data_IF_626921016816
#
_entry.id   IF_626921016816
#
_cell.length_a   1.000
_cell.length_b   1.000
_cell.length_c   1.000
_cell.angle_alpha   90.00
_cell.angle_beta   90.00
_cell.angle_gamma   90.00
#
_symmetry.space_group_name_H-M   'P 1'
#
loop_
_entity.id
_entity.type
_entity.pdbx_description
1 polymer ?
#
# COMPACT_ATOMS: atom_id res chain seq x y z
N UNK A 1 -33.44 9.99 13.64
CA UNK A 1 -32.63 11.16 13.67
C UNK A 1 -30.76 10.57 13.64
N UNK A 2 -30.21 10.42 12.57
CA UNK A 2 -28.93 10.20 12.46
C UNK A 2 -28.23 11.30 11.65
N UNK A 3 -27.70 12.13 12.67
CA UNK A 3 -27.28 13.52 12.20
C UNK A 3 -25.76 13.25 12.59
N UNK A 4 -25.27 11.79 13.20
CA UNK A 4 -23.70 11.74 13.69
C UNK A 4 -22.57 11.95 12.57
N UNK A 5 -23.14 10.63 11.67
CA UNK A 5 -22.47 9.86 10.77
C UNK A 5 -21.72 10.49 9.57
N UNK A 6 -22.33 11.55 8.79
CA UNK A 6 -21.35 12.52 8.05
C UNK A 6 -20.47 13.48 8.29
N UNK A 7 -20.88 14.10 9.71
CA UNK A 7 -20.00 14.85 10.28
C UNK A 7 -18.85 14.32 11.27
N UNK A 8 -18.89 12.96 11.53
CA UNK A 8 -17.39 11.83 11.90
C UNK A 8 -16.81 11.72 10.72
N UNK A 9 -16.88 11.17 9.70
CA UNK A 9 -16.83 11.37 9.10
C UNK A 9 -15.93 12.15 8.19
N UNK A 10 -16.44 13.15 8.18
CA UNK A 10 -15.61 14.23 7.44
C UNK A 10 -14.37 15.25 8.75
N UNK A 11 -14.42 14.57 9.50
CA UNK A 11 -13.54 15.56 10.88
C UNK A 11 -12.21 14.27 10.72
N UNK A 12 -13.23 12.67 10.52
CA UNK A 12 -11.62 11.81 10.29
C UNK A 12 -11.36 11.83 8.86
N UNK A 13 -11.44 12.44 8.24
CA UNK A 13 -10.61 12.81 6.75
C UNK A 13 -9.69 14.15 7.03
N UNK A 14 -10.54 15.18 7.65
CA UNK A 14 -9.76 16.21 7.97
C UNK A 14 -8.24 15.88 9.18
N UNK A 15 -8.21 14.71 9.87
CA UNK A 15 -7.29 14.56 11.07
C UNK A 15 -6.46 13.52 10.08
N UNK A 16 -6.92 12.64 8.96
CA UNK A 16 -5.81 12.12 7.95
C UNK A 16 -5.12 12.96 7.05
N UNK A 17 -5.88 14.11 6.74
CA UNK A 17 -4.88 15.02 5.93
C UNK A 17 -3.85 15.64 6.67
N UNK A 18 -4.56 16.38 8.19
CA UNK A 18 -3.39 16.83 8.78
C UNK A 18 -2.33 16.11 9.65
N UNK A 19 -2.90 14.73 9.49
CA UNK A 19 -1.68 14.01 9.48
C UNK A 19 0.05 13.68 8.98
N UNK A 20 -0.91 13.11 7.83
CA UNK A 20 -0.59 13.23 6.03
C UNK A 20 0.75 14.24 6.19
N UNK A 21 0.29 15.92 6.40
CA UNK A 21 1.05 16.82 5.96
C UNK A 21 2.17 16.58 7.30
N UNK A 22 1.71 16.85 8.14
CA UNK A 22 3.21 16.81 9.33
C UNK A 22 3.86 15.83 9.74
N UNK A 23 3.31 14.22 9.24
CA UNK A 23 4.10 13.48 9.17
C UNK A 23 4.95 13.28 8.10
N UNK A 24 4.76 13.87 6.74
CA UNK A 24 5.72 14.05 5.79
C UNK A 24 6.42 15.24 5.84
N UNK A 25 6.45 15.95 6.82
CA UNK A 25 7.21 17.31 6.99
C UNK A 25 8.18 17.08 8.48
N UNK A 26 7.51 16.80 9.22
CA UNK A 26 8.45 16.37 10.82
C UNK A 26 8.73 15.21 10.80
N UNK A 27 8.55 13.57 9.83
CA UNK A 27 8.37 12.41 10.54
C UNK A 27 7.84 11.77 11.98
N UNK A 28 7.55 10.66 11.35
CA UNK A 28 6.64 10.29 12.74
C UNK A 28 7.11 10.47 14.05
N UNK A 29 8.77 11.19 14.77
CA UNK A 29 8.76 11.28 15.69
C UNK A 29 8.74 12.30 15.83
N UNK A 30 9.07 13.59 14.86
CA UNK A 30 8.79 15.03 15.33
C UNK A 30 7.48 15.48 15.06
N UNK A 31 6.36 14.36 14.60
CA UNK A 31 4.69 15.20 15.22
C UNK A 31 4.22 14.80 16.28
N UNK A 32 2.70 15.12 16.50
CA UNK A 32 2.34 14.91 17.87
C UNK A 32 0.90 15.05 17.63
N UNK A 33 0.00 14.16 18.31
CA UNK A 33 -1.42 14.16 18.65
C UNK A 33 -1.88 15.68 18.68
N UNK A 34 -1.09 16.34 19.70
CA UNK A 34 -1.40 17.75 19.87
C UNK A 34 -1.26 18.95 18.35
N UNK A 35 -0.28 18.55 17.77
CA UNK A 35 0.16 19.43 16.60
C UNK A 35 -1.16 18.99 15.50
N UNK A 36 -1.69 17.54 15.37
CA UNK A 36 -2.62 17.21 14.41
C UNK A 36 -3.63 17.63 14.82
N UNK A 37 -4.13 17.58 16.41
CA UNK A 37 -5.56 18.27 16.34
C UNK A 37 -5.50 20.24 15.95
N UNK A 38 -4.63 20.44 16.18
CA UNK A 38 -4.47 21.87 16.09
C UNK A 38 -4.51 22.41 14.44
N UNK A 39 -3.83 21.42 13.54
CA UNK A 39 -3.80 21.81 12.36
C UNK A 39 -5.35 21.09 11.68
N UNK A 40 -5.71 19.97 12.04
CA UNK A 40 -6.81 19.58 11.84
C UNK A 40 -8.34 20.85 12.29
N UNK A 41 -8.00 21.30 12.82
CA UNK A 41 -8.57 22.20 14.02
C UNK A 41 -10.06 21.44 14.74
N UNK A 42 -9.76 20.11 15.13
CA UNK A 42 -10.53 19.51 16.30
C UNK A 42 -9.78 19.17 17.63
N UNK A 43 -10.58 19.16 18.57
CA UNK A 43 -9.53 18.76 19.86
C UNK A 43 -9.34 17.72 20.13
N UNK A 44 -8.37 17.37 20.94
CA UNK A 44 -7.14 16.45 20.85
C UNK A 44 -8.03 15.34 21.18
N UNK A 45 -9.48 15.31 22.16
CA UNK A 45 -10.05 14.01 22.16
C UNK A 45 -10.93 13.76 20.95
N UNK A 46 -11.21 14.81 19.97
CA UNK A 46 -11.59 14.00 19.16
C UNK A 46 -10.60 13.40 17.94
N UNK A 47 -9.26 13.95 18.08
CA UNK A 47 -8.28 12.96 17.03
C UNK A 47 -8.50 11.25 18.29
N UNK A 48 -8.00 11.38 19.11
CA UNK A 48 -8.06 9.89 20.18
C UNK A 48 -9.37 8.90 20.19
N UNK A 49 -10.65 9.80 19.90
CA UNK A 49 -11.80 8.97 19.64
C UNK A 49 -11.74 8.45 18.11
N UNK A 50 -10.92 8.58 17.24
CA UNK A 50 -10.80 8.54 15.92
C UNK A 50 -9.59 7.18 16.01
N UNK A 51 -8.04 7.85 16.52
CA UNK A 51 -7.57 7.00 16.35
C UNK A 51 -6.67 6.55 17.80
N UNK A 52 -6.52 5.89 18.17
CA UNK A 52 -6.57 5.39 19.60
C UNK A 52 -4.85 6.03 19.69
N UNK A 53 -3.85 5.97 19.20
CA UNK A 53 -2.72 6.68 19.26
C UNK A 53 -2.20 7.34 18.29
N UNK A 54 -1.06 7.42 18.13
CA UNK A 54 -0.25 8.37 16.99
C UNK A 54 0.37 6.78 15.77
N UNK A 55 0.39 5.53 16.11
CA UNK A 55 0.75 4.64 15.28
C UNK A 55 0.02 4.60 14.74
N UNK A 56 -1.59 4.19 15.27
CA UNK A 56 -2.75 3.99 14.28
C UNK A 56 -3.04 4.79 13.79
N UNK A 57 -2.73 6.45 14.09
CA UNK A 57 -3.49 7.29 12.77
C UNK A 57 -2.17 7.68 11.44
N UNK A 58 -0.78 7.39 11.99
CA UNK A 58 0.36 7.20 10.83
C UNK A 58 -0.47 5.95 9.87
N UNK A 59 -0.50 4.69 10.20
CA UNK A 59 -0.52 3.80 10.02
C UNK A 59 -2.19 4.08 8.61
N UNK A 60 -2.73 4.36 9.06
CA UNK A 60 -4.53 4.85 8.54
C UNK A 60 -4.12 6.09 7.79
N UNK A 61 -3.50 7.30 7.81
CA UNK A 61 -2.77 8.00 6.64
C UNK A 61 -2.24 7.61 5.69
N UNK A 62 -1.12 6.49 6.01
CA UNK A 62 -0.56 5.90 4.67
C UNK A 62 -1.26 4.80 3.70
N UNK A 63 -2.42 3.97 4.62
CA UNK A 63 -3.05 3.48 4.14
C UNK A 63 -4.41 3.96 3.03
N UNK A 64 -4.47 5.37 3.43
CA UNK A 64 -5.39 5.87 2.61
C UNK A 64 -5.16 6.41 1.19
N UNK A 65 -3.38 6.55 1.71
CA UNK A 65 -2.58 7.40 0.58
C UNK A 65 -2.50 6.27 -0.55
N UNK A 66 -2.52 4.94 -0.08
CA UNK A 66 -2.36 3.83 -1.27
C UNK A 66 -3.62 3.39 -2.23
N UNK A 67 -4.83 3.45 -1.02
CA UNK A 67 -5.89 3.45 -1.25
C UNK A 67 -6.59 4.19 -2.37
N UNK A 68 -6.26 5.51 -2.48
CA UNK A 68 -6.37 6.56 -3.26
C UNK A 68 -5.41 6.16 -4.63
N UNK A 69 -4.43 5.88 -4.44
CA UNK A 69 -3.57 5.80 -5.72
C UNK A 69 -4.58 4.35 -6.42
N UNK A 70 -4.35 3.54 -5.68
CA UNK A 70 -5.40 2.40 -6.30
C UNK A 70 -6.85 2.40 -6.85
N UNK A 71 -7.70 3.47 -6.36
CA UNK A 71 -9.16 3.50 -6.96
C UNK A 71 -8.62 4.84 -7.82
N UNK A 72 -7.39 5.12 -8.15
CA UNK A 72 -7.39 6.26 -8.88
C UNK A 72 -7.13 5.34 -10.57
N UNK A 73 -6.91 4.13 -10.28
CA UNK A 73 -6.45 3.12 -11.67
C UNK A 73 -6.80 2.00 -11.23
N UNK A 74 -8.13 1.72 -11.08
CA UNK A 74 -8.76 0.16 -11.21
C UNK A 74 -8.17 -0.42 -12.70
N UNK A 75 -7.64 -1.78 -12.37
CA UNK A 75 -7.57 -2.56 -13.25
C UNK A 75 -8.45 -3.64 -13.23
N UNK A 76 -9.31 -3.85 -13.79
CA UNK A 76 -10.20 -4.64 -13.90
C UNK A 76 -10.44 -5.65 -15.20
N UNK A 77 -10.14 -6.89 -15.84
CA UNK A 77 -10.37 -8.11 -16.33
C UNK A 77 -11.42 -8.07 -16.90
N UNK A 78 -11.73 -8.54 -18.47
CA UNK A 78 -12.95 -9.03 -19.29
C UNK A 78 -12.40 -9.69 -20.45
N UNK A 79 -13.22 -10.59 -20.84
CA UNK A 79 -12.88 -11.39 -22.05
C UNK A 79 -11.94 -10.89 -23.77
N UNK A 80 -12.19 -9.94 -23.36
CA UNK A 80 -11.62 -9.20 -24.37
C UNK A 80 -10.22 -8.13 -23.97
N UNK A 81 -9.66 -8.48 -22.78
CA UNK A 81 -8.83 -7.44 -22.10
C UNK A 81 -7.48 -7.86 -22.88
N UNK A 82 -6.37 -6.80 -22.74
CA UNK A 82 -5.25 -7.18 -23.19
C UNK A 82 -4.39 -7.73 -21.82
N UNK A 83 -4.47 -8.97 -21.33
CA UNK A 83 -4.09 -9.43 -20.48
C UNK A 83 -2.51 -9.10 -19.95
N UNK A 84 -1.81 -8.79 -20.65
CA UNK A 84 -0.05 -8.54 -20.79
C UNK A 84 -0.17 -7.20 -20.41
N UNK A 85 -0.88 -6.40 -21.31
CA UNK A 85 -0.90 -4.75 -20.43
C UNK A 85 -1.35 -4.32 -19.37
N UNK A 86 -2.88 -5.04 -18.94
CA UNK A 86 -3.17 -4.93 -17.97
C UNK A 86 -2.50 -5.40 -16.32
N UNK A 87 -1.39 -6.41 -16.98
CA UNK A 87 -0.89 -6.84 -15.51
C UNK A 87 1.02 -6.10 -15.42
N UNK A 88 0.76 -5.68 -16.76
CA UNK A 88 1.71 -4.33 -16.87
C UNK A 88 1.42 -3.55 -15.67
N UNK A 89 0.07 -2.78 -16.34
CA UNK A 89 -0.12 -1.94 -15.09
C UNK A 89 -0.54 -1.75 -13.74
N UNK A 90 -0.83 -3.36 -13.43
CA UNK A 90 -0.83 -3.67 -11.79
C UNK A 90 0.30 -3.79 -11.53
N UNK A 91 1.54 -4.05 -11.75
CA UNK A 91 3.07 -4.73 -11.96
C UNK A 91 3.62 -2.90 -11.27
N UNK A 92 3.11 -2.14 -12.59
CA UNK A 92 3.48 -0.57 -12.59
C UNK A 92 2.80 0.02 -11.10
N UNK A 93 1.80 -0.20 -10.70
CA UNK A 93 0.96 0.39 -10.07
C UNK A 93 1.48 0.12 -8.89
N UNK A 94 1.71 -1.03 -8.36
CA UNK A 94 2.23 -1.74 -7.30
C UNK A 94 3.50 -1.69 -6.87
N UNK A 95 4.69 -1.15 -7.46
CA UNK A 95 6.15 -0.65 -7.59
C UNK A 95 5.89 1.08 -7.41
N UNK A 96 4.47 1.64 -7.63
CA UNK A 96 4.28 3.24 -7.74
C UNK A 96 4.05 3.45 -6.55
N UNK A 97 2.93 2.63 -5.84
CA UNK A 97 2.98 2.16 -4.34
C UNK A 97 4.00 2.10 -3.55
N UNK A 98 4.23 1.09 -3.61
CA UNK A 98 5.66 0.75 -2.49
C UNK A 98 6.77 1.81 -2.71
N UNK A 99 6.72 2.39 -3.89
CA UNK A 99 7.91 3.49 -3.63
C UNK A 99 7.36 4.90 -3.56
N UNK A 100 6.23 5.03 -2.96
CA UNK A 100 6.20 6.49 -2.37
C UNK A 100 7.06 6.59 -1.24
N UNK A 101 7.33 7.74 -0.93
CA UNK A 101 7.96 8.21 0.55
C UNK A 101 7.34 8.21 1.54
N UNK A 102 5.86 8.21 1.66
CA UNK A 102 5.35 7.48 2.85
C UNK A 102 5.31 6.11 3.52
N UNK A 103 4.52 5.25 1.90
CA UNK A 103 4.99 3.94 2.14
C UNK A 103 6.01 3.48 2.80
N UNK A 104 7.71 3.52 2.27
CA UNK A 104 8.72 3.87 2.96
C UNK A 104 9.33 4.41 4.31
N UNK A 105 8.47 5.22 4.57
CA UNK A 105 8.54 5.73 5.45
C UNK A 105 7.57 5.03 6.87
N UNK A 106 6.80 4.56 6.61
CA UNK A 106 5.99 3.36 7.32
C UNK A 106 6.72 1.86 7.45
N UNK A 107 7.11 1.69 6.41
CA UNK A 107 7.91 0.57 6.53
C UNK A 107 9.11 0.77 7.40
N UNK A 108 9.99 1.41 7.40
CA UNK A 108 11.19 1.99 8.75
C UNK A 108 10.68 1.76 9.56
N UNK A 109 9.35 2.51 10.14
CA UNK A 109 8.65 2.49 11.44
C UNK A 109 8.59 1.07 11.64
N UNK A 110 7.41 0.45 11.00
CA UNK A 110 7.12 -0.88 11.20
C UNK A 110 8.78 -1.81 11.66
N UNK A 111 9.68 -1.56 10.70
CA UNK A 111 11.10 -2.41 10.88
C UNK A 111 11.42 -2.14 12.67
N UNK A 112 11.54 -0.73 12.83
CA UNK A 112 11.77 -0.13 14.24
C UNK A 112 11.13 -0.40 15.06
N UNK A 113 9.23 -0.66 15.08
CA UNK A 113 8.60 -1.12 16.00
C UNK A 113 9.36 -3.03 16.05
N UNK A 114 9.41 -3.31 15.38
CA UNK A 114 9.63 -4.72 15.35
C UNK A 114 10.84 -4.90 16.00
N UNK A 115 11.86 -4.20 16.11
CA UNK A 115 12.81 -3.94 16.85
C UNK A 115 13.29 -4.07 18.10
N UNK A 116 11.89 -3.51 18.60
CA UNK A 116 11.22 -3.45 19.90
C UNK A 116 10.17 -3.90 20.52
N UNK A 117 10.06 -5.42 19.76
CA UNK A 117 9.18 -6.06 19.89
C UNK A 117 8.25 -5.62 20.39
N UNK A 118 7.82 -4.61 19.85
CA UNK A 118 6.05 -3.94 20.24
C UNK A 118 5.22 -4.76 19.21
N UNK A 119 3.94 -4.81 20.10
CA UNK A 119 2.68 -5.38 20.08
C UNK A 119 2.15 -4.84 18.86
N UNK A 120 1.83 -3.63 18.52
CA UNK A 120 1.22 -2.93 17.18
C UNK A 120 1.43 -3.89 15.81
N UNK A 121 2.91 -3.82 16.00
CA UNK A 121 3.31 -4.14 14.09
C UNK A 121 2.90 -5.51 13.79
N UNK A 122 2.20 -6.54 14.38
CA UNK A 122 1.36 -7.29 13.47
C UNK A 122 0.42 -6.94 12.83
N UNK A 123 -0.77 -6.08 13.97
CA UNK A 123 -2.19 -5.89 13.24
C UNK A 123 -1.60 -4.78 12.17
N UNK A 124 -0.92 -3.87 12.33
CA UNK A 124 -0.73 -3.06 11.40
C UNK A 124 0.24 -3.82 10.00
N UNK A 125 0.66 -4.47 10.05
CA UNK A 125 1.21 -5.47 8.94
C UNK A 125 -0.23 -6.35 8.20
N UNK A 126 -0.60 -7.22 8.93
CA UNK A 126 -1.53 -7.55 8.86
C UNK A 126 -2.79 -6.91 7.81
N UNK A 127 -3.51 -5.35 8.59
CA UNK A 127 -4.40 -4.79 7.71
C UNK A 127 -3.68 -4.25 6.34
N UNK A 128 -2.21 -3.73 6.42
CA UNK A 128 -1.58 -3.35 5.04
C UNK A 128 -1.58 -4.32 4.25
N UNK A 129 -0.86 -5.29 4.46
CA UNK A 129 -0.89 -6.37 3.64
C UNK A 129 -2.41 -7.14 3.30
N UNK A 130 -3.06 -6.77 3.77
CA UNK A 130 -4.43 -7.48 3.07
C UNK A 130 -4.56 -6.95 2.79
N UNK A 131 -5.10 -5.04 2.74
CA UNK A 131 -5.76 -4.65 1.57
C UNK A 131 -4.99 -4.69 0.30
N UNK A 132 -3.49 -4.72 0.28
CA UNK A 132 -2.77 -4.81 -0.77
C UNK A 132 -2.75 -6.35 -1.15
N UNK A 133 -2.77 -7.30 -0.81
CA UNK A 133 -3.49 -8.71 -1.32
C UNK A 133 -4.78 -8.92 -1.81
N UNK A 134 -5.65 -8.64 -1.19
CA UNK A 134 -7.13 -8.48 -1.45
C UNK A 134 -7.07 -7.70 -2.91
N UNK A 135 -6.80 -7.11 -3.79
CA UNK A 135 -6.62 -5.95 -4.67
C UNK A 135 -5.71 -7.15 -6.22
N UNK A 136 -4.95 -7.64 -5.96
CA UNK A 136 -4.03 -8.75 -6.32
C UNK A 136 -4.75 -10.00 -6.88
N UNK A 137 -5.28 -10.53 -5.63
CA UNK A 137 -6.64 -11.54 -5.25
C UNK A 137 -7.40 -11.54 -6.49
N UNK A 138 -8.20 -10.40 -6.08
CA UNK A 138 -9.05 -9.96 -7.13
C UNK A 138 -8.84 -9.68 -8.61
N UNK A 139 -7.58 -9.50 -8.94
CA UNK A 139 -6.87 -9.43 -10.27
C UNK A 139 -6.67 -10.90 -10.77
N UNK A 140 -5.90 -11.38 -10.32
CA UNK A 140 -5.55 -12.88 -10.61
C UNK A 140 -6.70 -13.64 -10.71
N UNK A 141 -7.89 -13.74 -9.51
CA UNK A 141 -9.45 -14.46 -9.91
C UNK A 141 -9.70 -14.20 -10.87
N UNK A 142 -9.28 -13.02 -11.53
CA UNK A 142 -10.97 -12.25 -12.62
C UNK A 142 -9.38 -12.96 -13.99
N UNK A 143 -8.02 -13.07 -13.98
CA UNK A 143 -7.18 -13.48 -14.59
C UNK A 143 -7.46 -15.22 -14.96
N UNK A 144 -7.19 -16.01 -13.61
CA UNK A 144 -7.88 -17.59 -13.67
C UNK A 144 -9.34 -17.69 -14.49
N UNK A 145 -10.49 -16.85 -14.18
CA UNK A 145 -11.74 -16.78 -14.59
C UNK A 145 -12.10 -16.76 -16.29
N UNK A 146 -10.95 -15.97 -16.81
CA UNK A 146 -10.87 -15.36 -18.42
C UNK A 146 -9.69 -16.34 -18.89
N UNK A 147 -9.69 -17.43 -17.90
CA UNK A 147 -8.44 -18.43 -18.96
C UNK A 147 -7.08 -17.29 -19.53
N UNK A 148 -7.01 -16.52 -18.77
CA UNK A 148 -5.51 -15.81 -19.19
C UNK A 148 -4.75 -16.14 -18.68
N UNK A 149 -4.51 -16.97 -17.23
CA UNK A 149 -3.54 -18.06 -16.78
C UNK A 149 -3.75 -19.44 -16.17
N UNK A 150 -3.30 -20.01 -15.54
CA UNK A 150 -3.62 -21.40 -15.07
C UNK A 150 -3.86 -20.83 -14.19
N UNK A 151 -4.99 -21.65 -13.26
CA UNK A 151 -5.93 -21.86 -11.75
C UNK A 151 -4.55 -22.34 -11.00
N UNK A 152 -4.68 -22.23 -10.03
CA UNK A 152 -3.45 -22.46 -8.82
C UNK A 152 -3.95 -21.42 -7.50
N UNK A 153 -3.48 -21.82 -6.58
CA UNK A 153 -3.59 -21.23 -5.25
C UNK A 153 -2.84 -19.41 -5.49
N UNK A 154 -4.16 -19.20 -5.46
CA UNK A 154 -3.67 -17.06 -5.99
C UNK A 154 -3.11 -16.42 -4.85
N UNK A 155 -2.69 -16.73 -3.48
CA UNK A 155 -2.01 -16.39 -2.66
C UNK A 155 -0.55 -16.66 -3.50
N UNK A 156 0.17 -18.22 -3.41
CA UNK A 156 1.15 -18.22 -4.33
C UNK A 156 1.30 -17.80 -5.42
N UNK A 157 0.02 -17.39 -6.27
CA UNK A 157 0.53 -16.50 -7.36
C UNK A 157 0.72 -15.21 -7.26
N UNK A 158 -0.04 -14.68 -5.69
CA UNK A 158 0.16 -12.71 -5.46
C UNK A 158 1.77 -12.85 -4.91
N UNK A 159 2.48 -13.83 -4.11
CA UNK A 159 3.70 -13.87 -3.38
C UNK A 159 4.58 -14.40 -4.45
N UNK A 160 4.34 -14.81 -5.01
CA UNK A 160 5.27 -14.87 -6.76
C UNK A 160 5.63 -13.40 -7.21
N UNK A 161 4.52 -13.11 -7.87
CA UNK A 161 4.59 -11.61 -7.91
C UNK A 161 5.27 -10.44 -7.69
N UNK A 162 4.49 -10.23 -5.84
CA UNK A 162 5.25 -9.48 -5.30
C UNK A 162 7.04 -9.70 -5.34
N UNK A 163 7.20 -10.97 -4.78
CA UNK A 163 8.76 -11.56 -4.30
C UNK A 163 9.51 -10.95 -5.60
N UNK A 164 9.18 -11.09 -6.74
CA UNK A 164 9.71 -10.70 -8.56
C UNK A 164 10.31 -9.63 -8.27
N UNK A 165 8.62 -8.61 -7.66
CA UNK A 165 8.42 -7.04 -8.18
C UNK A 165 9.74 -6.23 -7.32
N UNK A 166 9.78 -7.11 -6.15
CA UNK A 166 10.16 -6.09 -4.88
C UNK A 166 12.23 -6.71 -4.58
N UNK A 167 11.97 -7.71 -4.28
CA UNK A 167 13.64 -8.46 -4.23
C UNK A 167 14.20 -7.71 -3.27
N UNK A 168 15.82 -7.63 -4.01
CA UNK A 168 16.78 -7.66 -3.57
C UNK A 168 17.41 -5.70 -3.56
N UNK A 169 16.55 -5.20 -4.43
CA UNK A 169 16.16 -3.58 -5.02
C UNK A 169 15.52 -3.21 -3.89
N UNK A 170 14.21 -3.70 -3.69
CA UNK A 170 13.41 -3.18 -2.57
C UNK A 170 14.35 -2.84 -1.11
N UNK A 171 14.92 -3.68 -1.04
CA UNK A 171 15.87 -4.10 0.52
C UNK A 171 16.68 -2.86 0.54
N UNK A 172 17.36 -2.94 -0.85
CA UNK A 172 18.48 -1.89 -0.80
C UNK A 172 17.92 0.01 -0.76
N UNK A 173 16.72 -0.12 -1.19
CA UNK A 173 16.40 1.04 -0.72
C UNK A 173 15.69 1.21 0.51
N UNK A 174 15.15 0.51 1.35
CA UNK A 174 15.14 0.55 2.74
C UNK A 174 16.40 0.68 3.31
N UNK A 175 16.84 -0.06 3.25
CA UNK A 175 18.56 0.36 3.73
C UNK A 175 19.45 1.64 3.42
N UNK A 176 18.85 2.26 2.80
CA UNK A 176 18.85 3.86 2.20
C UNK A 176 20.42 3.68 1.20
N UNK A 177 20.99 2.60 0.82
CA UNK A 177 21.76 2.03 -0.11
C UNK A 177 21.79 2.52 -1.70
N UNK A 178 20.67 2.26 -1.97
CA UNK A 178 19.98 3.18 -3.27
C UNK A 178 18.86 3.76 -3.12
N UNK A 179 18.55 5.04 -4.19
CA UNK A 179 17.42 5.37 -4.38
C UNK A 179 16.84 4.65 -4.65
N UNK A 180 15.03 5.28 -4.87
CA UNK A 180 14.00 4.75 -5.80
C UNK A 180 13.91 4.03 -7.24
N UNK A 181 13.56 2.93 -7.38
CA UNK A 181 13.97 2.94 -8.83
C UNK A 181 13.82 4.09 -10.02
N UNK A 182 14.66 4.40 -10.99
CA UNK A 182 14.34 5.06 -12.06
C UNK A 182 13.40 4.39 -13.15
N UNK A 183 12.47 5.50 -13.81
CA UNK A 183 11.75 4.69 -14.66
C UNK A 183 12.22 3.93 -15.81
N UNK A 184 13.41 3.11 -16.28
CA UNK A 184 13.59 2.09 -16.89
C UNK A 184 14.05 1.22 -16.30
N UNK A 185 14.31 1.50 -14.67
CA UNK A 185 14.83 0.50 -13.42
C UNK A 185 13.13 -0.46 -13.68
N UNK A 186 12.11 0.32 -13.11
CA UNK A 186 10.95 -0.21 -13.35
C UNK A 186 10.35 -1.05 -14.20
N UNK A 187 11.05 -0.61 -15.36
CA UNK A 187 10.07 -1.03 -16.35
C UNK A 187 11.41 -2.36 -16.54
N UNK A 188 11.85 -2.45 -16.68
CA UNK A 188 13.01 -3.45 -16.23
C UNK A 188 12.44 -4.96 -15.30
N UNK A 189 12.41 -4.01 -14.00
CA UNK A 189 11.87 -4.98 -12.77
C UNK A 189 10.18 -5.85 -13.70
N UNK A 190 9.46 -5.06 -14.15
CA UNK A 190 8.13 -5.46 -14.47
C UNK A 190 8.12 -6.32 -15.48
N UNK A 191 8.89 -6.40 -16.57
CA UNK A 191 9.17 -7.28 -17.85
C UNK A 191 10.14 -8.11 -17.05
N UNK A 192 10.73 -8.46 -16.47
CA UNK A 192 11.45 -9.57 -15.57
C UNK A 192 10.44 -10.43 -14.97
N UNK A 193 9.76 -9.22 -14.10
CA UNK A 193 8.55 -10.23 -12.97
C UNK A 193 7.64 -11.13 -14.12
N UNK A 194 7.15 -10.20 -15.30
CA UNK A 194 6.01 -10.91 -15.70
C UNK A 194 6.43 -11.90 -16.62
N UNK A 195 7.74 -11.71 -17.53
CA UNK A 195 8.24 -13.27 -18.18
C UNK A 195 8.60 -14.19 -16.93
N UNK A 196 9.26 -14.14 -15.95
CA UNK A 196 8.76 -15.28 -15.17
C UNK A 196 7.99 -15.70 -14.36
N UNK A 197 7.09 -15.21 -13.92
CA UNK A 197 5.13 -15.32 -13.95
C UNK A 197 4.51 -16.00 -15.12
N UNK A 198 4.73 -15.63 -16.66
CA UNK A 198 4.27 -16.01 -17.37
C UNK A 198 4.63 -17.58 -17.65
N UNK A 199 6.18 -17.68 -17.42
CA UNK A 199 6.66 -18.70 -17.56
C UNK A 199 5.80 -20.08 -16.74
N UNK A 200 5.66 -19.81 -15.75
CA UNK A 200 4.57 -20.86 -14.85
C UNK A 200 3.45 -21.27 -15.16
N UNK A 201 3.31 -19.72 -15.69
CA UNK A 201 1.37 -19.96 -14.87
C UNK A 201 0.78 -19.32 -16.51
N UNK A 202 1.50 -19.03 -17.50
CA UNK A 202 0.59 -19.18 -19.43
C UNK A 202 0.18 -20.37 -19.49
N UNK A 203 -1.10 -20.15 -19.84
CA UNK A 203 -1.92 -21.43 -20.65
C UNK A 203 -1.44 -21.70 -22.06
N UNK A 204 -1.08 -22.81 -22.34
CA UNK A 204 -0.57 -23.73 -24.02
C UNK A 204 -1.75 -23.77 -24.74
#
# INVERSE_FOLDING_TARGET
MNSGRPKDLEKRKQILQAAKTLFLKNGFHGSSMNQIAKEAQVTKLTVYNHFQDKVTLFASAIAETCEESIRARPVNLNQNSNFANALYEMCSLALQIINLPEAIKLEHLLLELAAEQNALVKPFFEVSHERMCAVWHSFLEQAVQFNFIKNDDIEKQTQLLLSLLLGSRHHEVLLGIRTVPTEPERQQIIADAIEIFMLKYEIH
#
